data_IF_262522417916
#
_entry.id   IF_262522417916
#
_cell.length_a   1.000
_cell.length_b   1.000
_cell.length_c   1.000
_cell.angle_alpha   90.00
_cell.angle_beta   90.00
_cell.angle_gamma   90.00
#
_symmetry.space_group_name_H-M   'P 1'
#
loop_
_entity.id
_entity.type
_entity.pdbx_description
1 polymer ?
#
# COMPACT_ATOMS: atom_id res chain seq x y z
N UNK A 1 -1.20 -20.72 -1.12
CA UNK A 1 -0.64 -21.13 -0.61
C UNK A 1 0.65 -20.43 -1.32
N UNK A 2 1.27 -19.49 -0.30
CA UNK A 2 2.43 -18.62 -1.16
C UNK A 2 3.15 -17.60 -0.51
N UNK A 3 4.19 -18.67 0.91
CA UNK A 3 5.26 -17.12 1.84
C UNK A 3 6.05 -16.45 0.92
N UNK A 4 5.85 -15.45 0.68
CA UNK A 4 6.50 -14.07 0.48
C UNK A 4 7.94 -14.13 1.71
N UNK A 5 8.84 -14.09 1.02
CA UNK A 5 10.29 -13.78 1.76
C UNK A 5 10.25 -13.60 3.34
N UNK A 6 10.33 -14.62 3.82
CA UNK A 6 10.99 -13.80 5.78
C UNK A 6 12.12 -13.30 6.26
N UNK A 7 12.28 -11.97 5.92
CA UNK A 7 13.38 -11.12 6.90
C UNK A 7 12.59 -10.61 8.01
N UNK A 8 13.72 -10.65 9.34
CA UNK A 8 13.01 -11.01 11.08
C UNK A 8 11.72 -12.32 11.07
N UNK A 9 11.70 -13.35 11.41
CA UNK A 9 10.80 -14.59 12.14
C UNK A 9 9.56 -13.54 12.00
N UNK A 10 8.56 -14.38 11.32
CA UNK A 10 7.20 -13.47 11.24
C UNK A 10 6.45 -13.84 12.56
N UNK A 11 7.39 -14.91 14.36
CA UNK A 11 6.57 -14.34 15.39
C UNK A 11 7.22 -13.56 16.09
N UNK A 12 8.42 -12.98 16.01
CA UNK A 12 9.06 -11.79 16.89
C UNK A 12 8.12 -10.95 16.09
N UNK A 13 8.20 -10.55 15.15
CA UNK A 13 7.48 -8.97 14.52
C UNK A 13 6.22 -8.81 14.74
N UNK A 14 5.29 -9.66 14.70
CA UNK A 14 3.95 -9.88 14.83
C UNK A 14 3.76 -9.73 17.02
N UNK A 15 4.46 -10.06 17.70
CA UNK A 15 4.20 -9.94 19.42
C UNK A 15 4.74 -8.38 19.22
N UNK A 16 6.33 -7.98 18.76
CA UNK A 16 6.28 -6.53 19.11
C UNK A 16 5.60 -5.25 18.60
N UNK A 17 4.95 -5.65 17.40
CA UNK A 17 3.34 -5.02 16.84
C UNK A 17 2.34 -4.79 18.25
N UNK A 18 2.29 -6.13 18.97
CA UNK A 18 1.11 -5.90 19.82
C UNK A 18 1.65 -5.31 21.11
N UNK A 19 2.75 -5.57 21.05
CA UNK A 19 3.38 -5.43 22.24
C UNK A 19 2.95 -3.50 22.76
N UNK A 20 3.45 -2.77 20.84
CA UNK A 20 3.62 -1.51 20.90
C UNK A 20 2.16 -1.12 21.14
N UNK A 21 0.84 -1.66 20.70
CA UNK A 21 -0.41 -1.56 20.61
C UNK A 21 -0.94 -1.24 22.18
N UNK A 22 -0.39 -2.31 22.79
CA UNK A 22 -0.97 -2.45 24.52
C UNK A 22 -0.19 -1.76 25.15
N UNK A 23 1.41 -0.77 24.67
CA UNK A 23 1.55 -0.05 25.15
C UNK A 23 0.56 1.16 24.91
N UNK A 24 0.36 1.80 23.27
CA UNK A 24 -0.63 2.57 23.69
C UNK A 24 -1.49 2.92 23.55
N UNK A 25 -2.36 1.65 23.96
CA UNK A 25 -4.19 1.31 24.49
C UNK A 25 -3.93 1.60 26.00
N UNK A 26 -2.91 1.36 26.70
CA UNK A 26 -2.87 1.33 28.47
C UNK A 26 -2.35 3.25 28.60
N UNK A 27 -1.51 3.22 27.79
CA UNK A 27 -0.33 4.44 28.70
C UNK A 27 -1.19 5.95 28.02
N UNK A 28 -1.73 5.74 26.41
CA UNK A 28 -2.70 6.82 25.87
C UNK A 28 -3.84 6.93 25.42
N UNK A 29 -4.25 5.64 25.86
CA UNK A 29 -5.56 5.43 25.65
C UNK A 29 -6.36 4.96 24.30
N UNK A 30 -5.30 4.69 23.75
CA UNK A 30 -5.73 4.40 22.21
C UNK A 30 -6.37 3.04 21.65
N UNK A 31 -7.65 3.37 21.04
CA UNK A 31 -7.92 2.32 20.59
C UNK A 31 -8.41 1.65 19.40
N UNK A 32 -7.28 0.77 18.79
CA UNK A 32 -7.25 0.44 18.04
C UNK A 32 -8.25 -0.05 17.02
N UNK A 33 -9.09 -0.95 17.69
CA UNK A 33 -10.36 -1.52 16.86
C UNK A 33 -11.49 0.15 16.23
N UNK A 34 -10.84 1.32 17.03
CA UNK A 34 -11.89 2.55 16.55
C UNK A 34 -11.37 2.93 14.98
N UNK A 35 -10.30 2.21 14.49
CA UNK A 35 -9.88 2.54 13.30
C UNK A 35 -9.88 1.67 12.10
N UNK A 36 -9.93 2.20 10.74
CA UNK A 36 -9.90 1.67 9.79
C UNK A 36 -8.17 0.27 9.84
N UNK A 37 -7.81 1.38 10.07
CA UNK A 37 -6.00 0.39 10.07
C UNK A 37 -5.19 1.25 10.83
N UNK A 38 -3.94 0.43 11.09
CA UNK A 38 -3.02 1.12 11.99
C UNK A 38 -1.67 1.45 11.17
N UNK A 39 -0.60 2.26 11.35
CA UNK A 39 0.10 2.40 10.69
C UNK A 39 1.50 2.62 12.16
N UNK A 40 2.20 1.54 11.53
CA UNK A 40 3.70 1.39 12.22
C UNK A 40 4.37 2.21 11.91
N UNK A 41 5.45 2.58 12.41
CA UNK A 41 6.91 3.60 11.87
C UNK A 41 8.09 2.92 13.15
N UNK A 42 8.85 1.89 12.19
CA UNK A 42 10.05 1.37 13.01
C UNK A 42 10.97 1.87 13.11
N UNK A 43 11.58 1.71 13.89
CA UNK A 43 13.01 2.64 13.95
C UNK A 43 14.12 1.82 12.42
N UNK A 44 15.13 2.63 12.08
CA UNK A 44 16.28 2.31 10.95
C UNK A 44 15.44 2.53 9.67
N UNK A 45 16.20 1.48 8.79
CA UNK A 45 15.84 1.74 7.33
C UNK A 45 15.07 0.13 6.77
N UNK A 46 14.17 0.13 5.62
CA UNK A 46 13.75 -0.18 5.42
C UNK A 46 14.50 -1.67 4.64
N UNK A 47 13.45 -2.77 4.46
CA UNK A 47 14.97 -4.06 3.91
C UNK A 47 14.77 -3.74 2.50
N UNK A 48 13.68 -3.44 1.49
CA UNK A 48 13.52 -3.49 0.18
C UNK A 48 14.51 -2.24 -0.56
N UNK A 49 15.38 -1.47 0.43
CA UNK A 49 16.82 -0.68 0.15
C UNK A 49 17.80 -2.01 -0.44
N UNK A 50 17.68 -3.28 -0.10
CA UNK A 50 18.92 -4.39 -0.09
C UNK A 50 20.21 -4.14 0.54
N UNK A 51 21.42 -4.88 0.67
CA UNK A 51 22.18 -4.32 1.46
C UNK A 51 22.65 -4.58 3.27
N UNK A 52 23.31 -4.19 3.17
CA UNK A 52 23.81 -3.91 4.68
C UNK A 52 23.61 -2.11 5.16
N UNK A 53 22.65 -1.99 6.30
CA UNK A 53 23.06 -0.66 6.19
C UNK A 53 24.59 -0.68 7.65
N UNK A 54 24.19 0.92 7.90
CA UNK A 54 25.38 1.79 8.38
C UNK A 54 25.72 1.00 9.87
N UNK A 55 24.66 0.51 10.28
CA UNK A 55 24.55 -0.16 11.53
C UNK A 55 25.15 -1.52 11.50
N UNK A 56 25.30 -2.41 10.74
CA UNK A 56 25.61 -3.13 10.04
C UNK A 56 24.55 -4.73 10.04
N UNK A 57 23.32 -4.10 9.85
CA UNK A 57 21.96 -5.22 9.49
C UNK A 57 21.94 -5.50 8.78
N UNK A 58 22.02 -6.46 7.71
CA UNK A 58 21.25 -7.31 6.69
C UNK A 58 19.79 -6.61 6.49
N UNK A 59 19.46 -6.72 4.79
CA UNK A 59 18.51 -6.41 4.45
C UNK A 59 17.45 -7.24 4.85
N UNK A 60 18.00 -8.85 5.74
CA UNK A 60 17.44 -10.42 5.83
C UNK A 60 17.02 -9.70 7.29
N UNK A 61 17.44 -8.84 7.96
CA UNK A 61 17.22 -8.46 9.59
C UNK A 61 16.71 -7.42 9.38
N UNK A 62 16.64 -6.92 8.70
CA UNK A 62 15.34 -5.42 8.36
C UNK A 62 14.24 -5.53 8.39
N UNK A 63 12.98 -4.77 8.66
CA UNK A 63 11.53 -5.29 8.25
C UNK A 63 11.60 -4.44 6.49
N UNK A 64 10.96 -5.46 5.75
CA UNK A 64 10.12 -5.17 4.61
C UNK A 64 9.04 -4.18 4.98
N UNK A 65 8.79 -3.55 4.01
CA UNK A 65 7.55 -2.67 4.10
C UNK A 65 6.49 -2.94 3.39
N UNK A 66 5.24 -3.41 4.53
CA UNK A 66 4.08 -4.40 4.36
C UNK A 66 2.75 -3.55 4.60
N UNK A 67 1.67 -4.28 4.33
CA UNK A 67 0.40 -4.58 5.10
C UNK A 67 -0.21 -6.08 5.19
N UNK A 68 -0.90 -6.25 6.25
CA UNK A 68 -1.19 -7.40 6.63
C UNK A 68 -2.37 -7.23 7.72
N UNK A 69 -3.36 -8.26 8.22
CA UNK A 69 -4.28 -8.87 9.13
C UNK A 69 -3.64 -9.10 9.98
N UNK A 70 -3.88 -8.73 11.32
CA UNK A 70 -3.18 -9.25 12.73
C UNK A 70 -4.27 -9.14 13.70
N UNK A 71 -4.43 -10.35 14.52
CA UNK A 71 -5.53 -10.26 15.54
C UNK A 71 -4.77 -9.68 16.58
N UNK A 72 -5.61 -8.98 17.23
CA UNK A 72 -5.09 -7.96 18.74
C UNK A 72 -6.14 -8.52 19.84
N UNK A 73 -5.41 -8.42 20.86
CA UNK A 73 -6.58 -8.38 22.04
C UNK A 73 -6.55 -7.33 23.38
N UNK A 74 -7.83 -6.74 22.90
CA UNK A 74 -7.48 -5.61 24.26
C UNK A 74 -7.03 -6.30 25.97
N UNK A 75 -5.83 -5.16 26.37
CA UNK A 75 -5.58 -6.10 27.53
C UNK A 75 -6.13 -5.40 28.65
N UNK A 76 -7.22 -4.41 28.13
CA UNK A 76 -8.12 -4.14 29.15
C UNK A 76 -9.61 -4.91 29.23
N UNK A 77 -10.07 -4.94 28.01
CA UNK A 77 -11.01 -6.06 28.14
C UNK A 77 -10.94 -7.56 28.25
N UNK A 78 -10.77 -7.78 30.06
CA UNK A 78 -11.21 -9.21 30.77
C UNK A 78 -11.71 -10.28 29.88
N UNK A 79 -12.89 -10.13 28.64
CA UNK A 79 -13.33 -10.62 27.86
C UNK A 79 -12.66 -11.81 26.46
N UNK A 80 -11.68 -11.27 26.76
CA UNK A 80 -10.71 -12.45 25.57
C UNK A 80 -10.88 -12.17 24.52
N UNK A 81 -11.55 -11.24 23.76
CA UNK A 81 -11.93 -10.58 22.12
C UNK A 81 -10.54 -10.33 21.54
N UNK A 82 -10.76 -11.09 20.35
CA UNK A 82 -10.16 -10.79 19.40
C UNK A 82 -10.55 -9.65 18.21
N UNK A 83 -9.87 -9.00 18.25
CA UNK A 83 -10.02 -7.67 17.11
C UNK A 83 -9.64 -8.14 15.92
N UNK A 84 -10.34 -8.09 14.42
CA UNK A 84 -8.56 -7.95 13.39
C UNK A 84 -8.72 -6.72 12.79
N UNK A 85 -7.37 -6.60 13.08
CA UNK A 85 -6.47 -5.54 12.66
C UNK A 85 -6.06 -5.41 11.05
N UNK A 86 -6.11 -4.41 10.27
CA UNK A 86 -5.54 -4.30 9.13
C UNK A 86 -3.74 -3.45 9.71
N UNK A 87 -3.03 -3.27 9.77
CA UNK A 87 -1.94 -2.69 9.68
C UNK A 87 -1.07 -2.40 8.54
N UNK A 88 0.01 -1.59 8.50
CA UNK A 88 0.87 -1.64 7.57
C UNK A 88 1.99 -1.27 8.65
N UNK A 89 3.29 -1.77 8.14
CA UNK A 89 4.31 -1.39 8.47
C UNK A 89 5.81 -0.31 7.99
N UNK A 90 6.14 0.78 8.18
CA UNK A 90 7.20 1.45 7.68
C UNK A 90 8.08 1.76 8.22
N UNK A 91 9.25 2.13 7.74
CA UNK A 91 10.70 2.53 7.92
C UNK A 91 10.62 4.10 8.60
N UNK A 92 11.23 4.58 9.28
CA UNK A 92 11.53 5.35 9.97
C UNK A 92 12.63 6.28 8.81
N UNK A 93 13.61 5.84 8.44
CA UNK A 93 14.46 6.52 7.75
C UNK A 93 14.63 5.94 6.18
N UNK A 94 15.04 6.54 5.04
CA UNK A 94 15.56 6.12 4.21
C UNK A 94 17.11 5.57 3.70
N UNK A 95 16.64 4.68 2.67
CA UNK A 95 17.85 4.42 2.33
C UNK A 95 18.60 3.21 2.97
N UNK A 96 19.67 2.96 3.29
CA UNK A 96 20.35 2.15 4.27
C UNK A 96 21.66 3.08 5.31
N UNK A 97 21.79 4.76 5.28
CA UNK A 97 22.58 5.36 6.34
C UNK A 97 21.68 6.95 6.39
N UNK A 98 21.98 7.26 7.36
CA UNK A 98 22.11 8.88 7.65
C UNK A 98 20.49 8.85 8.72
N UNK A 99 19.85 10.45 8.42
CA UNK A 99 18.79 10.42 9.43
C UNK A 99 17.51 11.24 8.76
N UNK A 100 17.83 10.63 7.56
CA UNK A 100 16.56 11.00 6.20
C UNK A 100 15.27 10.41 6.19
N UNK A 101 14.21 11.38 6.74
CA UNK A 101 13.30 10.48 6.73
C UNK A 101 12.64 9.60 6.12
N UNK A 102 12.38 8.63 5.62
CA UNK A 102 11.40 8.19 4.50
C UNK A 102 10.40 8.48 3.69
N UNK A 103 10.57 8.12 2.78
CA UNK A 103 9.70 9.24 1.53
C UNK A 103 8.75 8.46 1.38
N UNK A 104 7.48 9.23 0.86
CA UNK A 104 5.92 9.14 1.36
C UNK A 104 5.44 7.91 -0.08
N UNK A 105 6.32 7.74 -0.68
CA UNK A 105 5.58 6.39 -2.18
C UNK A 105 5.21 5.21 -0.85
N UNK A 106 5.73 4.85 -0.27
CA UNK A 106 5.72 3.21 0.17
C UNK A 106 4.80 3.29 1.02
N UNK A 107 4.57 4.76 1.73
CA UNK A 107 3.51 4.99 2.85
C UNK A 107 2.19 5.35 1.78
N UNK A 108 2.29 5.80 0.49
CA UNK A 108 1.10 6.14 -0.38
C UNK A 108 0.31 4.51 -0.64
N UNK A 109 1.34 3.63 -0.52
CA UNK A 109 1.19 2.13 -1.43
C UNK A 109 0.69 1.18 -0.53
N UNK A 110 0.86 1.79 0.90
CA UNK A 110 0.15 0.98 1.97
C UNK A 110 -0.88 0.95 2.65
N UNK A 111 -1.72 2.49 2.80
CA UNK A 111 -2.91 3.54 2.96
C UNK A 111 -3.36 2.71 1.79
N UNK A 112 -3.07 2.45 0.46
CA UNK A 112 -3.99 1.76 -0.48
C UNK A 112 -4.57 0.29 -0.13
N UNK A 113 -3.60 -0.20 0.50
CA UNK A 113 -3.67 -1.56 1.51
C UNK A 113 -4.91 -1.38 2.59
N UNK A 114 -5.06 -0.32 2.96
CA UNK A 114 -6.12 0.11 3.96
C UNK A 114 -7.54 0.14 3.28
N UNK A 115 -7.04 0.61 1.95
CA UNK A 115 -8.30 1.06 1.40
C UNK A 115 -8.82 -0.32 0.79
N UNK A 116 -8.13 -1.73 0.89
CA UNK A 116 -8.94 -2.60 0.69
C UNK A 116 -8.14 -3.10 -1.07
N UNK A 117 -7.38 -2.36 -1.59
CA UNK A 117 -6.29 -3.03 -2.86
C UNK A 117 -5.49 -3.58 -2.50
N UNK A 118 -5.37 -4.42 -3.46
CA UNK A 118 -4.37 -5.49 -3.50
C UNK A 118 -3.28 -5.71 -4.55
N UNK A 119 -1.95 -5.79 -4.63
CA UNK A 119 -0.91 -5.66 -4.90
C UNK A 119 -1.14 -5.68 -6.89
N UNK A 120 -0.84 -4.93 -7.50
CA UNK A 120 -0.75 -5.37 -9.11
C UNK A 120 0.85 -5.19 -9.72
N UNK A 121 1.24 -5.26 -8.92
CA UNK A 121 2.93 -5.61 -9.54
C UNK A 121 2.74 -7.13 -10.19
N UNK A 122 3.68 -7.22 -10.64
CA UNK A 122 4.16 -8.39 -11.40
C UNK A 122 5.45 -9.40 -10.26
N UNK A 123 5.07 -10.69 -10.45
CA UNK A 123 5.47 -11.96 -9.33
C UNK A 123 6.72 -12.52 -10.37
N UNK A 124 7.92 -12.48 -10.24
CA UNK A 124 8.93 -12.73 -10.65
C UNK A 124 9.18 -13.30 -12.70
N UNK A 125 9.16 -14.00 -13.13
CA UNK A 125 8.88 -13.78 -14.51
C UNK A 125 7.54 -13.48 -15.73
N UNK A 126 6.55 -13.18 -14.55
CA UNK A 126 5.65 -13.02 -14.80
C UNK A 126 5.35 -11.00 -15.14
N UNK A 127 6.71 -10.15 -15.21
CA UNK A 127 7.02 -9.14 -15.83
C UNK A 127 6.41 -8.17 -14.55
N UNK A 128 6.25 -6.50 -15.08
CA UNK A 128 6.01 -5.78 -13.73
C UNK A 128 4.55 -5.63 -13.50
N UNK A 129 3.41 -6.12 -13.92
CA UNK A 129 2.52 -6.38 -13.60
C UNK A 129 1.38 -5.02 -14.24
N UNK A 130 0.93 -3.38 -13.31
CA UNK A 130 0.61 -2.47 -14.36
C UNK A 130 1.61 -1.74 -14.43
N UNK A 131 2.70 -1.77 -13.38
CA UNK A 131 4.15 -0.57 -13.51
C UNK A 131 3.63 0.64 -12.97
N UNK A 132 3.87 1.38 -13.38
CA UNK A 132 4.47 3.03 -12.90
C UNK A 132 2.84 3.37 -13.13
N UNK A 133 1.82 2.65 -13.77
CA UNK A 133 0.80 3.22 -14.17
C UNK A 133 -0.14 3.14 -12.88
N UNK A 134 0.08 2.34 -11.68
CA UNK A 134 -0.59 2.28 -10.47
C UNK A 134 0.52 2.55 -9.36
N UNK A 135 -0.08 3.26 -8.27
CA UNK A 135 0.67 3.06 -7.07
C UNK A 135 1.02 1.60 -6.86
N UNK A 136 0.25 0.92 -6.48
CA UNK A 136 -0.29 -0.64 -6.36
C UNK A 136 0.84 -1.17 -7.55
N UNK A 137 1.17 -1.31 -8.20
CA UNK A 137 1.86 -1.94 -9.12
C UNK A 137 3.54 -1.41 -9.21
N UNK A 138 3.64 0.07 -8.89
CA UNK A 138 4.61 0.64 -8.90
C UNK A 138 5.04 1.93 -8.13
N UNK A 139 5.62 1.68 -7.19
CA UNK A 139 5.31 3.02 -6.19
C UNK A 139 6.13 4.11 -6.36
N UNK A 140 7.46 3.69 -6.82
CA UNK A 140 9.05 4.25 -6.71
C UNK A 140 8.75 5.54 -7.62
N UNK A 141 7.50 5.72 -8.68
CA UNK A 141 7.67 7.06 -8.99
C UNK A 141 8.21 7.09 -10.29
N UNK A 142 8.69 8.06 -11.28
CA UNK A 142 8.95 8.48 -12.74
C UNK A 142 10.37 8.97 -12.37
N UNK A 143 10.87 9.12 -11.29
CA UNK A 143 12.50 9.10 -11.19
C UNK A 143 13.24 8.30 -9.82
N UNK A 144 12.66 6.99 -9.86
CA UNK A 144 12.90 5.99 -8.68
C UNK A 144 13.16 6.87 -7.46
N UNK A 145 12.57 8.35 -7.47
CA UNK A 145 13.19 9.01 -5.77
C UNK A 145 12.04 7.98 -4.61
N UNK A 146 10.93 7.33 -5.18
CA UNK A 146 9.77 7.73 -3.99
C UNK A 146 9.43 9.02 -3.38
N UNK A 147 9.65 9.82 -3.71
CA UNK A 147 8.75 11.07 -3.16
C UNK A 147 7.76 11.47 -4.14
N UNK A 148 7.51 11.06 -5.27
CA UNK A 148 6.28 11.62 -6.32
C UNK A 148 6.04 10.01 -6.45
N UNK A 149 4.80 9.39 -5.90
CA UNK A 149 3.97 8.23 -6.10
C UNK A 149 3.47 8.55 -6.74
N UNK A 150 2.88 7.59 -8.37
CA UNK A 150 2.24 7.57 -9.33
C UNK A 150 1.09 7.55 -8.31
N UNK A 151 -0.19 8.45 -9.88
CA UNK A 151 -1.41 8.14 -9.28
C UNK A 151 -2.09 6.76 -9.02
N UNK A 152 -3.02 6.26 -8.47
CA UNK A 152 -3.92 4.93 -8.43
C UNK A 152 -4.69 4.89 -10.16
N UNK A 153 -4.53 4.10 -10.49
CA UNK A 153 -5.30 3.67 -11.65
C UNK A 153 -6.49 3.76 -11.66
N UNK A 154 -7.25 4.15 -12.78
CA UNK A 154 -8.54 3.79 -13.29
C UNK A 154 -9.49 2.98 -12.46
N UNK A 155 -8.68 1.56 -12.20
CA UNK A 155 -9.20 0.47 -11.96
C UNK A 155 -8.79 0.69 -10.29
N UNK A 156 -7.88 1.15 -9.85
CA UNK A 156 -7.72 1.12 -8.09
C UNK A 156 -8.92 2.08 -7.67
N UNK A 157 -8.55 3.28 -8.45
CA UNK A 157 -10.12 4.47 -7.96
C UNK A 157 -11.17 3.84 -7.81
N UNK A 158 -11.65 2.65 -8.78
CA UNK A 158 -13.20 2.35 -8.81
C UNK A 158 -12.98 1.74 -7.85
N UNK A 159 -12.34 0.60 -7.56
CA UNK A 159 -12.18 -0.19 -6.53
C UNK A 159 -12.17 0.37 -5.03
N UNK A 160 -12.08 1.39 -5.11
CA UNK A 160 -12.17 2.17 -3.29
C UNK A 160 -13.01 3.24 -3.62
N UNK A 161 -13.65 3.57 -4.69
CA UNK A 161 -14.98 4.47 -4.88
C UNK A 161 -14.83 5.89 -4.88
N UNK A 162 -13.43 6.03 -5.27
CA UNK A 162 -13.09 7.33 -5.23
C UNK A 162 -13.72 7.70 -6.93
N UNK A 163 -14.03 6.91 -7.26
CA UNK A 163 -14.65 7.16 -9.63
C UNK A 163 -15.68 6.41 -9.12
N UNK A 164 -16.93 6.92 -9.77
CA UNK A 164 -17.66 6.46 -10.66
C UNK A 164 -17.36 6.09 -12.06
N UNK A 165 -17.42 5.42 -12.89
CA UNK A 165 -16.90 5.19 -14.21
C UNK A 165 -18.29 5.73 -15.19
N UNK A 166 -17.58 6.22 -16.44
CA UNK A 166 -19.22 6.38 -17.05
C UNK A 166 -19.05 5.48 -17.84
N UNK A 167 -20.04 4.62 -18.21
CA UNK A 167 -19.92 3.48 -19.36
C UNK A 167 -20.50 3.95 -20.64
N UNK A 168 -19.58 3.54 -21.62
CA UNK A 168 -19.73 4.44 -23.16
C UNK A 168 -20.56 3.15 -24.18
N UNK A 169 -22.07 3.48 -24.56
CA UNK A 169 -22.68 2.60 -24.94
C UNK A 169 -22.69 2.56 -26.85
N UNK A 170 -22.19 3.80 -26.76
CA UNK A 170 -22.29 3.92 -28.27
C UNK A 170 -21.00 4.45 -29.07
N UNK A 171 -20.82 4.10 -30.63
CA UNK A 171 -19.88 4.36 -30.99
C UNK A 171 -19.86 6.10 -30.97
N UNK A 172 -19.00 7.06 -30.67
CA UNK A 172 -18.52 7.84 -30.88
C UNK A 172 -17.47 8.79 -30.38
N UNK A 173 -17.00 10.05 -30.43
CA UNK A 173 -16.24 11.05 -30.17
C UNK A 173 -16.26 11.70 -28.77
N UNK A 174 -15.61 11.24 -27.80
CA UNK A 174 -15.27 11.61 -26.61
C UNK A 174 -14.69 12.05 -25.97
N UNK A 175 -14.36 13.00 -25.04
CA UNK A 175 -13.21 14.11 -24.53
C UNK A 175 -13.12 13.65 -22.88
N UNK A 176 -12.01 13.48 -22.55
CA UNK A 176 -11.82 13.24 -21.54
C UNK A 176 -10.80 13.85 -21.09
N UNK A 177 -11.09 14.49 -19.71
CA UNK A 177 -10.10 15.19 -19.05
C UNK A 177 -9.11 15.05 -18.38
N UNK A 178 -7.58 15.39 -17.80
CA UNK A 178 -6.78 15.32 -17.31
C UNK A 178 -7.30 14.51 -16.04
N UNK A 179 -6.75 13.44 -15.74
CA UNK A 179 -6.95 12.40 -14.25
C UNK A 179 -6.01 13.15 -13.43
N UNK A 180 -5.27 13.90 -13.23
CA UNK A 180 -4.79 14.91 -12.10
C UNK A 180 -5.48 15.65 -11.71
N UNK A 181 -6.23 16.51 -12.73
CA UNK A 181 -7.11 17.26 -12.43
C UNK A 181 -8.79 16.92 -12.11
N UNK A 182 -9.12 16.46 -12.90
CA UNK A 182 -10.51 15.09 -12.88
C UNK A 182 -10.97 13.80 -12.69
N UNK A 183 -11.16 13.63 -11.65
CA UNK A 183 -11.88 12.48 -11.88
C UNK A 183 -12.54 11.66 -12.57
N UNK A 184 -12.66 11.63 -14.18
CA UNK A 184 -12.98 10.94 -14.82
C UNK A 184 -12.27 9.54 -15.72
N UNK A 185 -13.17 9.02 -15.63
CA UNK A 185 -13.05 7.71 -16.44
C UNK A 185 -14.54 7.29 -17.11
N UNK A 186 -13.85 6.50 -18.28
CA UNK A 186 -14.87 5.75 -18.86
C UNK A 186 -14.68 4.08 -19.30
N UNK A 187 -15.71 3.81 -19.30
CA UNK A 187 -15.36 2.05 -19.15
C UNK A 187 -16.25 1.66 -20.20
N UNK A 188 -15.71 1.01 -21.32
CA UNK A 188 -16.00 0.26 -22.59
C UNK A 188 -16.81 -1.00 -22.08
N UNK A 189 -17.81 -1.60 -21.76
CA UNK A 189 -18.64 -3.14 -21.68
C UNK A 189 -18.31 -3.96 -22.98
N UNK A 190 -18.99 -2.88 -23.99
CA UNK A 190 -19.38 -3.95 -25.19
C UNK A 190 -18.09 -4.50 -26.17
N UNK A 191 -18.38 -5.84 -26.66
CA UNK A 191 -17.60 -6.64 -26.95
C UNK A 191 -16.76 -7.36 -26.43
N UNK A 192 -16.45 -7.45 -25.18
CA UNK A 192 -16.01 -7.95 -24.11
C UNK A 192 -16.62 -9.28 -23.99
N UNK A 193 -15.75 -10.01 -22.96
CA UNK A 193 -16.76 -11.09 -22.39
C UNK A 193 -17.00 -10.44 -21.06
N UNK A 194 -18.46 -11.61 -20.27
CA UNK A 194 -19.08 -10.87 -19.04
C UNK A 194 -18.24 -11.26 -18.42
N UNK A 195 -18.08 -9.89 -17.72
CA UNK A 195 -16.89 -9.51 -16.83
C UNK A 195 -15.78 -8.83 -16.83
N UNK A 196 -15.23 -8.76 -18.13
CA UNK A 196 -14.29 -7.96 -18.60
C UNK A 196 -14.33 -7.02 -19.36
N UNK A 197 -14.04 -5.98 -19.19
CA UNK A 197 -14.00 -4.53 -19.51
C UNK A 197 -12.90 -3.71 -19.98
N UNK A 198 -12.75 -2.63 -20.67
CA UNK A 198 -11.84 -1.86 -20.98
C UNK A 198 -11.73 -0.21 -20.30
N UNK A 199 -10.92 0.31 -19.16
CA UNK A 199 -11.12 1.26 -18.62
C UNK A 199 -10.14 2.49 -19.19
N UNK A 200 -10.95 3.62 -19.74
CA UNK A 200 -9.80 4.57 -20.04
C UNK A 200 -9.64 5.93 -19.33
N UNK A 201 -8.71 6.35 -19.27
CA UNK A 201 -8.34 7.51 -18.42
C UNK A 201 -7.18 8.52 -19.72
N UNK A 202 -7.30 9.70 -19.08
CA UNK A 202 -6.12 10.59 -19.66
C UNK A 202 -5.11 10.74 -18.26
N UNK A 203 -4.31 10.26 -18.30
CA UNK A 203 -2.83 10.69 -17.81
C UNK A 203 -1.65 11.90 -18.51
N UNK A 204 -1.58 13.27 -17.90
CA UNK A 204 -0.45 13.86 -18.31
C UNK A 204 0.68 14.53 -16.76
N UNK A 205 1.61 14.78 -17.54
CA UNK A 205 2.60 15.17 -16.32
C UNK A 205 2.60 16.38 -16.07
N UNK A 206 1.35 16.41 -14.95
CA UNK A 206 0.67 17.86 -14.95
C UNK A 206 0.67 17.49 -13.71
N UNK A 207 1.21 18.03 -12.17
CA UNK A 207 0.72 17.90 -10.44
C UNK A 207 2.33 17.65 -9.83
#
# INVERSE_FOLDING_TARGET
DGASAYGATSGNLIEALREGLDGAATEDGYEPKDYDGVCFVHSGYAAEHGGTDCDGAEALDRIWVHSRGMNWFDPRDGNGERTNLVYTIVSAFWGTCGTEMARVAMQTHEVGHILGLGDLYGFGTRGNGVGRWDSMGYVWGPDNAQRYPPHFSAYSKIEVGFVEPTVLKEDGTYSILAAEIVPQVYQIKHGYPQGEYLLIENRQSVG
#
